data_IF_265462375436
#
_entry.id   IF_265462375436
#
_cell.length_a   1.000
_cell.length_b   1.000
_cell.length_c   1.000
_cell.angle_alpha   90.00
_cell.angle_beta   90.00
_cell.angle_gamma   90.00
#
_symmetry.space_group_name_H-M   'P 1'
#
loop_
_entity.id
_entity.type
_entity.pdbx_description
1 polymer ?
#
# COMPACT_ATOMS: atom_id res chain seq x y z
N UNK A 1 -7.44 55.15 70.59
CA UNK A 1 -7.13 54.26 70.45
C UNK A 1 -8.45 53.49 69.47
N UNK A 2 -8.21 53.48 67.89
CA UNK A 2 -9.42 53.40 67.24
C UNK A 2 -9.10 51.51 67.20
N UNK A 3 -10.61 51.20 67.50
CA UNK A 3 -11.11 49.36 67.17
C UNK A 3 -10.91 49.43 65.70
N UNK A 4 -10.37 48.34 65.22
CA UNK A 4 -10.06 47.97 63.84
C UNK A 4 -11.56 47.10 63.50
N UNK A 5 -12.33 47.10 62.39
CA UNK A 5 -13.33 46.71 61.78
C UNK A 5 -12.75 45.22 61.37
N UNK A 6 -13.03 44.16 62.18
CA UNK A 6 -13.10 42.41 61.69
C UNK A 6 -14.58 41.75 60.89
N UNK A 7 -14.93 42.97 60.04
CA UNK A 7 -16.12 42.28 58.99
C UNK A 7 -15.97 41.54 58.10
N UNK A 8 -14.71 41.88 57.03
CA UNK A 8 -15.10 41.80 55.95
C UNK A 8 -14.33 39.84 55.33
N UNK A 9 -13.35 39.93 56.33
CA UNK A 9 -12.77 38.92 56.15
C UNK A 9 -13.62 37.06 55.74
N UNK A 10 -14.38 37.14 56.98
CA UNK A 10 -15.85 35.89 57.15
C UNK A 10 -16.54 36.08 56.02
N UNK A 11 -16.70 37.24 55.32
CA UNK A 11 -17.69 37.34 54.87
C UNK A 11 -17.15 36.66 53.40
N UNK A 12 -15.82 37.37 52.62
CA UNK A 12 -15.28 36.71 51.57
C UNK A 12 -14.76 35.33 51.72
N UNK A 13 -14.41 34.69 52.98
CA UNK A 13 -14.63 33.66 52.82
C UNK A 13 -15.31 32.77 52.95
N UNK A 14 -16.59 32.76 53.38
CA UNK A 14 -17.86 31.90 53.12
C UNK A 14 -18.33 32.02 51.83
N UNK A 15 -17.68 33.57 51.15
CA UNK A 15 -18.39 33.20 49.64
C UNK A 15 -17.72 32.40 48.44
N UNK A 16 -16.18 32.60 48.86
CA UNK A 16 -15.10 31.31 48.16
C UNK A 16 -15.76 30.06 48.73
N UNK A 17 -15.82 29.69 50.19
CA UNK A 17 -16.12 28.32 50.37
C UNK A 17 -17.55 27.60 49.74
N UNK A 18 -18.92 28.55 49.74
CA UNK A 18 -20.30 28.58 49.07
C UNK A 18 -20.21 28.39 47.91
N UNK A 19 -19.29 28.95 46.70
CA UNK A 19 -18.98 29.06 45.23
C UNK A 19 -18.03 27.72 45.27
N UNK A 20 -16.97 27.40 46.33
CA UNK A 20 -15.96 26.00 45.69
C UNK A 20 -16.77 25.06 46.07
N UNK A 21 -18.09 24.89 47.33
CA UNK A 21 -18.92 23.41 47.23
C UNK A 21 -19.92 23.14 46.48
N UNK A 22 -20.07 24.28 45.43
CA UNK A 22 -20.66 24.01 43.70
C UNK A 22 -20.04 23.43 42.97
N UNK A 23 -18.93 24.10 42.94
CA UNK A 23 -17.50 23.55 41.87
C UNK A 23 -17.05 22.43 42.13
N UNK A 24 -16.60 21.78 43.26
CA UNK A 24 -15.91 20.58 43.52
C UNK A 24 -17.22 19.32 43.04
N UNK A 25 -18.28 19.02 43.36
CA UNK A 25 -18.86 18.10 42.68
C UNK A 25 -19.16 18.24 41.30
N UNK A 26 -19.27 19.85 40.73
CA UNK A 26 -18.88 19.20 39.26
C UNK A 26 -18.07 19.05 38.51
N UNK A 27 -16.71 19.64 39.18
CA UNK A 27 -15.07 18.92 38.63
C UNK A 27 -15.40 16.96 38.86
N UNK A 28 -16.19 16.54 39.69
CA UNK A 28 -15.67 15.43 40.03
C UNK A 28 -17.16 14.44 38.98
N UNK A 29 -17.82 15.35 38.19
CA UNK A 29 -18.91 15.04 37.67
C UNK A 29 -18.31 14.86 36.12
N UNK A 30 -17.48 15.86 35.97
CA UNK A 30 -16.72 16.23 34.33
C UNK A 30 -16.26 15.00 34.26
N UNK A 31 -14.86 14.73 35.63
CA UNK A 31 -13.62 14.03 35.67
C UNK A 31 -14.80 12.40 35.06
N UNK A 32 -15.46 12.27 36.22
CA UNK A 32 -16.29 10.75 35.78
C UNK A 32 -16.63 10.53 34.54
N UNK A 33 -17.21 11.97 33.75
CA UNK A 33 -18.05 11.65 32.55
C UNK A 33 -17.15 11.57 31.36
N UNK A 34 -15.89 12.54 31.60
CA UNK A 34 -14.85 12.41 30.81
C UNK A 34 -14.35 10.95 30.40
N UNK A 35 -14.05 10.03 31.86
CA UNK A 35 -13.47 8.85 32.03
C UNK A 35 -14.47 7.93 31.49
N UNK A 36 -15.91 8.04 31.53
CA UNK A 36 -16.78 7.36 30.79
C UNK A 36 -16.90 7.72 29.23
N UNK A 37 -16.59 8.39 28.87
CA UNK A 37 -16.28 8.91 27.27
C UNK A 37 -14.81 8.55 26.95
N UNK A 38 -14.10 7.91 27.46
CA UNK A 38 -12.51 7.65 27.57
C UNK A 38 -13.00 6.34 27.40
N UNK A 39 -13.47 5.09 28.16
CA UNK A 39 -13.86 3.86 27.77
C UNK A 39 -15.14 3.78 26.94
N UNK A 40 -15.68 4.54 26.91
CA UNK A 40 -16.43 3.84 25.21
C UNK A 40 -15.80 4.30 24.36
N UNK A 41 -14.97 5.42 24.12
CA UNK A 41 -14.00 5.49 22.87
C UNK A 41 -13.16 4.21 22.69
N UNK A 42 -12.26 3.73 23.55
CA UNK A 42 -11.53 2.97 23.73
C UNK A 42 -12.28 1.91 23.37
N UNK A 43 -13.52 1.71 23.61
CA UNK A 43 -14.46 0.25 23.11
C UNK A 43 -15.13 0.15 22.05
N UNK A 44 -15.15 1.12 21.12
CA UNK A 44 -15.24 1.34 19.70
C UNK A 44 -14.02 1.58 18.93
N UNK A 45 -12.83 2.14 19.26
CA UNK A 45 -11.63 1.85 18.99
C UNK A 45 -11.06 0.57 18.72
N UNK A 46 -11.24 -0.38 19.61
CA UNK A 46 -10.84 -1.40 19.29
C UNK A 46 -11.40 -2.43 18.06
N UNK A 47 -12.30 -2.09 17.90
CA UNK A 47 -12.88 -2.90 16.28
C UNK A 47 -12.32 -2.38 15.04
N UNK A 48 -12.02 -0.91 14.92
CA UNK A 48 -11.18 -0.13 14.03
C UNK A 48 -9.69 -0.57 14.34
N UNK A 49 -9.09 -0.66 15.52
CA UNK A 49 -7.38 -1.19 15.43
C UNK A 49 -6.95 -2.36 15.40
N UNK A 50 -8.49 -3.71 15.33
CA UNK A 50 -8.13 -5.04 14.79
C UNK A 50 -6.78 -5.22 13.56
N UNK A 51 -6.76 -4.02 12.90
CA UNK A 51 -6.16 -4.21 12.07
C UNK A 51 -5.12 -2.66 11.52
N UNK A 52 -4.35 -2.32 10.84
CA UNK A 52 -3.70 -1.47 10.15
C UNK A 52 -4.03 -0.95 9.62
N UNK A 53 -5.65 -1.13 8.46
CA UNK A 53 -5.90 -0.33 7.72
C UNK A 53 -7.31 0.62 8.54
N UNK A 54 -7.12 0.31 9.97
CA UNK A 54 -8.10 1.31 11.03
C UNK A 54 -9.48 1.12 10.12
N UNK A 55 -9.77 -0.47 9.95
CA UNK A 55 -11.44 -0.34 8.67
C UNK A 55 -11.92 -1.62 9.86
N UNK A 56 -12.83 -1.34 10.69
CA UNK A 56 -13.88 -1.61 11.21
C UNK A 56 -14.27 -3.11 10.62
N UNK A 57 -14.00 -4.12 10.77
CA UNK A 57 -14.51 -5.47 10.21
C UNK A 57 -13.97 -6.07 9.47
N UNK A 58 -12.25 -5.86 8.96
CA UNK A 58 -11.65 -5.56 7.95
C UNK A 58 -11.11 -7.57 7.96
N UNK A 59 -12.10 -8.31 7.95
CA UNK A 59 -11.71 -9.62 7.58
C UNK A 59 -11.19 -10.56 6.27
N UNK A 60 -10.87 -11.84 6.62
CA UNK A 60 -10.65 -12.54 5.06
C UNK A 60 -11.80 -12.73 4.49
N UNK A 61 -12.98 -13.39 5.45
CA UNK A 61 -14.42 -14.24 5.17
C UNK A 61 -15.07 -13.29 4.07
N UNK A 62 -14.78 -11.86 4.10
CA UNK A 62 -15.45 -10.75 3.15
C UNK A 62 -15.23 -9.37 3.13
N UNK A 63 -14.46 -8.92 4.00
CA UNK A 63 -13.78 -7.36 3.49
C UNK A 63 -12.98 -7.98 2.58
N UNK A 64 -11.50 -8.34 2.81
CA UNK A 64 -10.90 -8.69 2.22
C UNK A 64 -10.88 -8.74 0.42
N UNK A 65 -12.12 -10.07 0.69
CA UNK A 65 -12.37 -10.75 -0.57
C UNK A 65 -13.80 -9.08 -1.62
N UNK A 66 -14.30 -8.48 -0.79
CA UNK A 66 -14.41 -7.11 -1.48
C UNK A 66 -13.65 -6.40 -2.24
N UNK A 67 -12.74 -5.83 -1.35
CA UNK A 67 -11.69 -5.14 -2.08
C UNK A 67 -11.10 -5.80 -3.08
N UNK A 68 -10.72 -6.92 -2.90
CA UNK A 68 -9.96 -7.88 -3.74
C UNK A 68 -10.57 -8.01 -5.45
N UNK A 69 -12.31 -8.21 -4.92
CA UNK A 69 -13.35 -7.98 -6.15
C UNK A 69 -13.36 -6.90 -7.16
N UNK A 70 -13.55 -6.01 -6.76
CA UNK A 70 -13.53 -4.43 -7.06
C UNK A 70 -11.87 -4.24 -7.61
N UNK A 71 -11.11 -4.54 -6.81
CA UNK A 71 -9.65 -4.43 -7.71
C UNK A 71 -9.52 -5.16 -8.54
N UNK A 72 -10.07 -6.01 -9.04
CA UNK A 72 -9.59 -6.94 -10.04
C UNK A 72 -11.14 -6.82 -11.01
N UNK A 73 -11.88 -6.83 -10.75
CA UNK A 73 -12.91 -5.24 -11.76
C UNK A 73 -12.31 -4.73 -12.58
N UNK A 74 -11.68 -3.82 -11.84
CA UNK A 74 -11.29 -2.43 -12.52
C UNK A 74 -10.27 -2.39 -13.37
N UNK A 75 -9.43 -3.64 -12.42
CA UNK A 75 -7.23 -4.13 -13.57
C UNK A 75 -7.97 -4.92 -14.42
N UNK A 76 -9.15 -5.60 -14.70
CA UNK A 76 -9.51 -6.41 -15.91
C UNK A 76 -10.39 -5.55 -16.70
N UNK A 77 -11.00 -4.46 -16.69
CA UNK A 77 -11.34 -2.93 -17.24
C UNK A 77 -10.54 -2.05 -18.14
N UNK A 78 -9.25 -2.33 -17.57
CA UNK A 78 -8.07 -1.70 -17.57
C UNK A 78 -8.61 -0.38 -17.37
N UNK A 79 -9.07 -0.22 -16.17
CA UNK A 79 -8.70 1.34 -15.41
C UNK A 79 -8.29 1.89 -14.58
N UNK A 80 -7.14 2.82 -14.39
CA UNK A 80 -6.50 3.05 -13.44
C UNK A 80 -7.12 4.73 -12.58
N UNK A 81 -6.69 4.45 -11.25
CA UNK A 81 -7.09 5.48 -10.56
C UNK A 81 -8.21 5.18 -9.32
N UNK A 82 -8.60 6.00 -8.64
CA UNK A 82 -9.08 5.73 -7.31
C UNK A 82 -10.41 5.17 -8.01
N UNK A 83 -11.01 3.80 -7.01
CA UNK A 83 -12.39 3.66 -7.08
C UNK A 83 -13.41 4.07 -5.82
N UNK A 84 -14.28 4.20 -5.93
CA UNK A 84 -15.67 4.53 -5.15
C UNK A 84 -15.62 2.76 -4.66
N UNK A 85 -15.80 2.89 -3.15
CA UNK A 85 -16.62 1.66 -2.64
C UNK A 85 -17.79 1.21 -2.71
N UNK A 86 -18.20 2.37 -2.90
CA UNK A 86 -20.03 2.88 -2.56
C UNK A 86 -20.63 2.27 -4.24
N UNK A 87 -19.90 2.48 -5.02
CA UNK A 87 -20.33 2.44 -6.62
C UNK A 87 -19.83 1.09 -7.23
N UNK A 88 -19.58 0.07 -6.32
CA UNK A 88 -19.62 -1.33 -7.14
C UNK A 88 -20.65 -2.26 -7.54
N UNK A 89 -20.67 -2.43 -8.88
CA UNK A 89 -21.35 -3.14 -9.60
C UNK A 89 -20.80 -4.66 -9.23
N UNK A 90 -20.50 -5.22 -8.53
CA UNK A 90 -20.65 -6.31 -7.72
C UNK A 90 -21.78 -6.97 -6.99
N UNK A 91 -22.54 -7.91 -7.86
CA UNK A 91 -23.52 -8.59 -6.68
C UNK A 91 -22.88 -9.93 -6.35
N UNK A 92 -22.35 -9.25 -5.52
CA UNK A 92 -22.07 -10.61 -4.79
C UNK A 92 -22.15 -10.34 -3.09
N UNK A 93 -22.55 -11.36 -1.88
CA UNK A 93 -22.83 -11.05 -0.50
C UNK A 93 -21.19 -11.40 0.15
N UNK A 94 -20.67 -10.15 0.88
CA UNK A 94 -19.75 -10.55 1.51
C UNK A 94 -19.52 -10.64 3.02
N UNK A 95 -21.15 -10.40 3.32
CA UNK A 95 -21.54 -11.41 4.90
C UNK A 95 -21.66 -12.69 5.02
N UNK A 96 -21.26 -13.64 4.16
CA UNK A 96 -21.51 -15.01 4.35
C UNK A 96 -20.18 -15.46 5.55
N UNK A 97 -20.01 -16.37 5.81
CA UNK A 97 -18.93 -17.12 6.61
C UNK A 97 -17.74 -17.18 5.91
N UNK A 98 -17.72 -17.84 4.71
CA UNK A 98 -16.85 -17.75 3.70
C UNK A 98 -17.24 -16.75 2.38
N UNK A 99 -15.95 -16.18 1.49
CA UNK A 99 -15.99 -15.66 0.23
C UNK A 99 -14.51 -16.13 -0.54
N UNK A 100 -14.81 -15.96 -1.92
CA UNK A 100 -13.41 -16.41 -2.64
C UNK A 100 -13.12 -14.89 -3.79
N UNK A 101 -12.00 -15.06 -3.87
CA UNK A 101 -11.59 -13.63 -4.57
C UNK A 101 -11.95 -14.11 -6.29
N UNK A 102 -12.60 -13.26 -6.92
CA UNK A 102 -13.23 -13.69 -8.38
C UNK A 102 -12.15 -12.87 -9.63
N UNK A 103 -11.22 -13.93 -10.33
CA UNK A 103 -10.40 -13.18 -11.10
C UNK A 103 -10.52 -14.09 -12.15
N UNK A 104 -10.52 -13.92 -13.80
CA UNK A 104 -10.65 -14.46 -14.37
C UNK A 104 -8.88 -15.40 -14.51
N UNK A 105 -9.09 -16.34 -15.17
CA UNK A 105 -7.65 -17.30 -15.01
C UNK A 105 -6.62 -16.68 -16.16
N UNK A 106 -7.16 -15.98 -17.15
CA UNK A 106 -6.17 -15.55 -17.82
C UNK A 106 -6.16 -14.01 -17.38
N UNK A 107 -6.35 -13.25 -16.57
CA UNK A 107 -6.29 -11.76 -16.19
C UNK A 107 -4.76 -12.05 -15.65
N UNK A 108 -3.99 -12.28 -14.93
CA UNK A 108 -2.86 -12.57 -14.80
C UNK A 108 -1.61 -12.63 -16.32
N UNK A 109 -2.04 -13.51 -17.20
CA UNK A 109 -1.40 -13.62 -18.11
C UNK A 109 -1.92 -12.53 -18.88
N UNK A 110 -2.88 -11.76 -18.73
CA UNK A 110 -2.89 -10.79 -19.67
C UNK A 110 -2.33 -9.39 -19.23
N UNK A 111 -2.17 -9.37 -18.36
CA UNK A 111 -0.95 -8.19 -17.23
C UNK A 111 0.10 -8.56 -17.63
N UNK A 112 0.74 -9.74 -17.58
CA UNK A 112 1.88 -10.27 -18.00
C UNK A 112 2.71 -9.59 -19.26
N UNK A 113 1.33 -9.82 -20.43
CA UNK A 113 1.47 -9.97 -21.59
C UNK A 113 1.32 -8.33 -21.99
N UNK A 114 1.16 -7.32 -21.10
CA UNK A 114 0.82 -5.73 -21.38
C UNK A 114 2.09 -5.34 -21.72
N UNK A 115 2.03 -4.25 -22.65
CA UNK A 115 3.14 -3.45 -23.17
C UNK A 115 3.06 -2.32 -21.97
N UNK A 116 4.38 -2.79 -21.72
CA UNK A 116 5.20 -2.02 -20.47
C UNK A 116 6.03 -0.44 -21.00
N UNK A 117 6.14 0.81 -21.19
CA UNK A 117 6.35 1.77 -21.27
C UNK A 117 8.01 1.81 -21.18
N UNK A 118 8.50 1.63 -22.43
CA UNK A 118 10.29 1.68 -22.66
C UNK A 118 10.97 2.29 -21.12
N UNK A 119 10.36 3.50 -20.98
CA UNK A 119 11.23 4.16 -20.14
C UNK A 119 11.08 3.61 -18.46
N UNK A 120 9.76 3.20 -18.22
CA UNK A 120 9.87 2.03 -17.06
C UNK A 120 10.36 0.88 -17.19
N UNK A 121 10.59 0.75 -18.19
CA UNK A 121 11.03 -0.84 -18.17
C UNK A 121 13.04 -0.07 -18.08
N UNK A 122 13.86 0.91 -18.63
CA UNK A 122 14.60 1.17 -18.49
C UNK A 122 15.27 1.80 -16.32
N UNK A 123 14.22 2.63 -16.33
CA UNK A 123 14.03 2.82 -14.84
C UNK A 123 14.17 1.67 -13.92
N UNK A 124 13.25 0.39 -14.22
CA UNK A 124 13.55 -1.06 -13.86
C UNK A 124 14.74 -1.26 -13.39
N UNK A 125 15.37 -1.46 -14.90
CA UNK A 125 16.38 -1.95 -15.19
C UNK A 125 17.63 -1.30 -14.38
N UNK A 126 17.84 0.03 -13.81
CA UNK A 126 18.36 0.71 -13.47
C UNK A 126 18.41 0.38 -12.03
N UNK A 127 17.23 0.21 -11.35
CA UNK A 127 16.82 0.19 -10.10
C UNK A 127 17.20 -0.96 -9.42
N UNK A 128 17.17 -2.01 -10.12
CA UNK A 128 17.22 -3.31 -9.75
C UNK A 128 19.37 -3.65 -9.71
N UNK A 129 19.44 -4.46 -9.00
CA UNK A 129 20.93 -4.70 -8.82
C UNK A 129 21.48 -5.86 -10.50
N UNK A 130 22.93 -6.08 -10.76
CA UNK A 130 22.90 -6.98 -11.45
C UNK A 130 22.25 -8.36 -11.01
N UNK A 131 22.12 -9.05 -10.21
CA UNK A 131 21.70 -10.33 -9.84
C UNK A 131 20.08 -10.45 -10.36
N UNK A 132 19.58 -8.86 -9.99
CA UNK A 132 18.21 -9.35 -10.20
C UNK A 132 18.00 -9.32 -11.32
N UNK A 133 18.87 -8.15 -12.28
CA UNK A 133 18.66 -8.15 -13.37
C UNK A 133 18.68 -9.71 -14.66
N UNK A 134 19.88 -10.26 -14.14
CA UNK A 134 20.63 -11.23 -14.93
C UNK A 134 19.78 -12.64 -14.62
N UNK A 135 19.39 -12.24 -13.24
CA UNK A 135 18.00 -13.43 -12.95
C UNK A 135 16.72 -13.50 -13.83
N UNK A 136 16.41 -12.33 -14.29
CA UNK A 136 14.88 -12.21 -15.39
C UNK A 136 15.47 -13.27 -16.41
N UNK A 137 14.47 -14.15 -16.52
CA UNK A 137 14.45 -15.19 -17.28
C UNK A 137 14.25 -14.65 -19.00
N UNK A 138 15.25 -13.79 -19.21
CA UNK A 138 15.26 -12.97 -20.84
C UNK A 138 16.13 -14.11 -21.60
N UNK A 139 15.11 -14.79 -22.69
CA UNK A 139 16.18 -15.28 -23.85
C UNK A 139 16.63 -14.60 -24.44
N UNK A 140 18.10 -14.12 -24.43
CA UNK A 140 18.75 -12.76 -25.25
C UNK A 140 18.78 -14.07 -26.56
N UNK A 141 19.25 -12.80 -27.60
CA UNK A 141 19.79 -13.40 -28.95
C UNK A 141 21.00 -13.47 -29.31
N UNK A 142 21.24 -12.20 -28.88
CA UNK A 142 22.10 -11.34 -28.96
C UNK A 142 23.22 -10.84 -27.59
N UNK A 143 24.84 -11.10 -27.90
CA UNK A 143 25.00 -10.19 -26.24
C UNK A 143 25.36 -9.12 -26.68
N UNK A 144 25.92 -8.36 -27.96
CA UNK A 144 26.24 -6.75 -28.50
C UNK A 144 24.74 -6.85 -29.73
N UNK A 145 24.46 -5.28 -29.93
CA UNK A 145 23.48 -4.98 -30.80
C UNK A 145 24.45 -4.75 -32.17
N UNK A 146 25.43 -5.21 -32.31
CA UNK A 146 25.99 -5.57 -33.49
C UNK A 146 25.98 -6.99 -34.10
N UNK A 147 25.45 -7.49 -33.02
CA UNK A 147 24.92 -9.23 -33.47
C UNK A 147 26.36 -9.90 -33.64
N UNK A 148 27.35 -9.96 -33.00
CA UNK A 148 28.82 -9.95 -33.23
C UNK A 148 28.28 -11.40 -32.86
N UNK A 149 27.96 -11.46 -31.63
CA UNK A 149 28.34 -12.66 -30.45
C UNK A 149 26.42 -13.28 -30.38
N UNK A 150 26.47 -14.27 -31.05
CA UNK A 150 24.96 -14.90 -31.37
C UNK A 150 24.92 -15.91 -30.10
N UNK A 151 23.80 -16.12 -29.21
CA UNK A 151 23.38 -16.54 -28.11
C UNK A 151 21.82 -17.24 -27.76
N UNK A 152 21.31 -17.36 -28.41
CA UNK A 152 20.45 -18.20 -28.71
C UNK A 152 20.57 -19.70 -28.25
N UNK A 153 19.64 -20.49 -27.64
CA UNK A 153 20.27 -21.96 -27.17
C UNK A 153 20.33 -22.77 -27.84
N UNK A 154 19.13 -22.61 -29.27
CA UNK A 154 19.26 -23.41 -31.02
C UNK A 154 19.45 -22.20 -32.34
N UNK A 155 19.78 -22.77 -33.16
CA UNK A 155 19.63 -22.44 -34.73
C UNK A 155 18.36 -22.08 -34.68
N UNK A 156 17.19 -22.86 -34.55
CA UNK A 156 15.98 -22.62 -35.18
C UNK A 156 15.89 -21.29 -34.37
N UNK A 157 15.92 -21.02 -33.28
CA UNK A 157 15.53 -19.80 -32.17
C UNK A 157 16.18 -18.91 -32.93
N UNK A 158 17.68 -18.63 -32.87
CA UNK A 158 18.82 -17.52 -33.59
C UNK A 158 17.57 -16.71 -35.19
N UNK A 159 17.44 -18.04 -35.71
CA UNK A 159 16.99 -17.67 -37.36
C UNK A 159 15.45 -16.79 -37.15
N UNK A 160 14.62 -17.28 -35.73
CA UNK A 160 13.58 -16.49 -35.62
C UNK A 160 13.72 -14.91 -35.03
N UNK A 161 15.10 -15.08 -34.19
CA UNK A 161 15.65 -13.58 -33.48
C UNK A 161 15.88 -12.77 -34.47
N UNK A 162 16.18 -13.46 -35.50
CA UNK A 162 16.80 -12.69 -36.84
C UNK A 162 15.82 -12.13 -37.42
N UNK A 163 14.35 -12.86 -38.17
CA UNK A 163 13.89 -12.50 -38.87
C UNK A 163 12.50 -11.60 -38.32
N UNK A 164 12.58 -11.58 -36.70
CA UNK A 164 11.27 -10.98 -36.14
C UNK A 164 11.94 -10.23 -34.83
N UNK A 165 12.42 -10.14 -34.33
CA UNK A 165 12.79 -9.79 -32.78
C UNK A 165 14.24 -8.31 -33.12
N UNK A 166 14.54 -8.24 -34.26
CA UNK A 166 15.51 -6.70 -34.52
C UNK A 166 14.97 -5.64 -33.73
N UNK A 167 14.04 -5.49 -33.82
CA UNK A 167 12.99 -3.86 -32.32
C UNK A 167 13.06 -4.14 -31.50
N UNK A 168 13.43 -5.77 -31.10
CA UNK A 168 13.22 -5.60 -29.33
C UNK A 168 14.16 -5.67 -29.32
N UNK A 169 14.78 -4.32 -28.14
CA UNK A 169 15.80 -4.19 -27.25
C UNK A 169 16.03 -4.86 -26.27
N UNK A 170 15.19 -5.79 -25.93
CA UNK A 170 15.05 -7.14 -24.45
C UNK A 170 16.06 -7.91 -25.03
N UNK A 171 16.35 -8.58 -26.41
CA UNK A 171 17.28 -9.57 -26.84
C UNK A 171 18.56 -9.21 -26.89
N UNK A 172 18.82 -8.45 -26.78
CA UNK A 172 20.13 -7.88 -26.36
C UNK A 172 20.94 -7.38 -25.22
N UNK A 173 21.98 -8.28 -24.87
CA UNK A 173 22.02 -8.67 -23.19
C UNK A 173 22.75 -7.12 -23.07
N UNK A 174 23.28 -6.72 -24.03
CA UNK A 174 23.92 -5.20 -23.94
C UNK A 174 23.39 -4.16 -23.48
N UNK A 175 21.94 -4.59 -23.92
CA UNK A 175 20.64 -3.12 -23.09
C UNK A 175 20.62 -3.16 -21.70
N UNK A 176 20.61 -4.43 -20.95
CA UNK A 176 20.64 -4.56 -19.49
C UNK A 176 22.30 -4.08 -19.32
N UNK A 177 23.06 -4.96 -19.85
CA UNK A 177 24.52 -4.19 -18.99
C UNK A 177 25.18 -2.77 -19.32
N UNK A 178 24.48 -2.03 -19.92
CA UNK A 178 24.63 -0.56 -20.65
C UNK A 178 23.47 0.01 -19.04
N UNK A 179 22.72 -0.32 -18.57
CA UNK A 179 21.92 0.08 -17.94
C UNK A 179 21.69 -0.36 -16.57
N UNK A 180 23.12 -0.97 -15.95
CA UNK A 180 23.26 -1.35 -14.56
C UNK A 180 24.02 -0.77 -14.01
N UNK A 181 24.15 -0.62 -12.46
CA UNK A 181 25.48 0.04 -11.85
C UNK A 181 26.56 -0.32 -12.47
N UNK A 182 28.06 0.09 -12.65
CA UNK A 182 28.96 0.12 -13.03
C UNK A 182 29.51 -0.48 -11.61
N UNK A 183 29.47 0.10 -10.29
CA UNK A 183 30.07 -0.69 -9.12
C UNK A 183 29.87 -2.30 -9.09
N UNK A 184 27.98 -2.10 -9.12
CA UNK A 184 27.70 -3.46 -8.90
C UNK A 184 28.55 -4.54 -10.36
N UNK A 185 28.95 -4.05 -11.43
CA UNK A 185 29.30 -5.14 -12.40
C UNK A 185 30.80 -5.37 -12.16
N UNK A 186 31.30 -4.35 -11.56
CA UNK A 186 32.60 -4.76 -11.48
C UNK A 186 32.98 -5.34 -10.28
N UNK A 187 32.39 -5.24 -8.69
CA UNK A 187 32.43 -6.12 -7.88
C UNK A 187 31.79 -7.71 -8.13
N UNK A 188 31.28 -8.12 -8.70
CA UNK A 188 30.38 -9.50 -9.38
C UNK A 188 31.60 -9.76 -10.18
N UNK A 189 32.56 -8.98 -10.70
CA UNK A 189 33.49 -10.04 -11.77
C UNK A 189 35.28 -10.28 -11.08
N UNK A 190 34.73 -9.68 -9.67
CA UNK A 190 36.16 -10.29 -9.10
C UNK A 190 36.18 -11.05 -8.05
#
# INVERSE_FOLDING_TARGET
MPSSPKTNAYVVVKVYGRLFCHWVPLGFAYVAFSLGCNVGYMALLTEYTTNDYWWRQFNTSGGQTFVADIFNAKINLGQSGPFDLYQSPILKNYGDTTTFIDMPPTAARRHLMSTVPLEKAVMTIRQNSLYENVYSIVAHCWVDFDRRFEMAHTSARQLRCAARQLTNAGVYMETMLRNVDSDDLTLSAG
#
